data_IF_341260421114
#
_entry.id   IF_341260421114
#
_cell.length_a   1.000
_cell.length_b   1.000
_cell.length_c   1.000
_cell.angle_alpha   90.00
_cell.angle_beta   90.00
_cell.angle_gamma   90.00
#
_symmetry.space_group_name_H-M   'P 1'
#
loop_
_entity.id
_entity.type
_entity.pdbx_description
1 polymer ?
#
# COMPACT_ATOMS: atom_id res chain seq x y z
N UNK A 1 14.11 4.07 -53.52
CA UNK A 1 14.61 4.31 -52.42
C UNK A 1 14.71 2.82 -51.45
N UNK A 2 15.92 2.73 -51.07
CA UNK A 2 16.35 2.11 -49.51
C UNK A 2 15.07 1.08 -48.83
N UNK A 3 15.27 0.12 -47.83
CA UNK A 3 16.20 -1.08 -47.79
C UNK A 3 16.00 -2.06 -47.09
N UNK A 4 15.69 -3.20 -46.89
CA UNK A 4 15.98 -4.00 -45.46
C UNK A 4 16.66 -5.31 -46.13
N UNK A 5 18.32 -5.16 -45.51
CA UNK A 5 18.85 -6.48 -45.31
C UNK A 5 18.89 -7.25 -44.71
N UNK A 6 18.49 -9.02 -44.63
CA UNK A 6 18.57 -9.64 -43.50
C UNK A 6 19.44 -10.94 -43.71
N UNK A 7 20.69 -9.91 -42.95
CA UNK A 7 21.95 -11.20 -42.75
C UNK A 7 21.62 -11.80 -41.99
N UNK A 8 21.49 -12.86 -41.91
CA UNK A 8 21.44 -14.19 -41.35
C UNK A 8 23.21 -15.06 -41.08
N UNK A 9 24.06 -14.58 -40.39
CA UNK A 9 24.92 -14.84 -40.04
C UNK A 9 24.92 -16.13 -38.61
N UNK A 10 25.40 -17.00 -39.36
CA UNK A 10 25.91 -18.62 -38.89
C UNK A 10 27.10 -18.37 -37.91
N UNK A 11 27.21 -18.62 -36.98
CA UNK A 11 28.38 -18.27 -36.01
C UNK A 11 29.15 -19.91 -36.01
N UNK A 12 29.74 -20.18 -37.09
CA UNK A 12 30.55 -22.04 -36.86
C UNK A 12 32.18 -21.52 -35.51
N UNK A 13 31.55 -22.41 -34.61
CA UNK A 13 32.71 -22.16 -33.73
C UNK A 13 33.86 -23.51 -34.33
N UNK A 14 34.83 -23.27 -34.91
CA UNK A 14 36.14 -23.98 -35.31
C UNK A 14 36.31 -24.52 -33.87
N UNK A 15 36.42 -25.62 -33.67
CA UNK A 15 37.13 -26.43 -33.04
C UNK A 15 38.50 -26.96 -32.66
N UNK A 16 39.49 -26.28 -32.51
CA UNK A 16 40.98 -26.66 -32.94
C UNK A 16 41.28 -26.78 -31.25
N UNK A 17 41.73 -28.06 -30.86
CA UNK A 17 42.44 -28.27 -29.74
C UNK A 17 43.68 -28.00 -29.24
N UNK A 18 43.97 -27.39 -28.13
CA UNK A 18 44.95 -26.82 -27.82
C UNK A 18 45.05 -27.30 -26.36
N UNK A 19 45.78 -28.40 -25.62
CA UNK A 19 46.14 -28.86 -24.11
C UNK A 19 45.89 -27.83 -23.49
N UNK A 20 45.25 -28.00 -21.85
CA UNK A 20 46.05 -27.69 -21.30
C UNK A 20 45.64 -26.55 -20.24
N UNK A 21 44.04 -25.97 -20.37
CA UNK A 21 43.76 -25.24 -19.76
C UNK A 21 41.81 -25.36 -19.87
N UNK A 22 41.73 -25.68 -18.73
CA UNK A 22 40.01 -25.98 -18.24
C UNK A 22 39.49 -23.86 -17.92
N UNK A 23 39.47 -23.92 -19.54
CA UNK A 23 38.31 -22.26 -19.52
C UNK A 23 37.03 -22.64 -18.56
N UNK A 24 36.87 -23.36 -17.38
CA UNK A 24 35.60 -22.89 -16.74
C UNK A 24 35.09 -21.69 -17.11
N UNK A 25 34.25 -21.58 -18.03
CA UNK A 25 33.43 -20.15 -17.88
C UNK A 25 32.64 -20.68 -16.15
N UNK A 26 33.16 -20.61 -15.40
CA UNK A 26 32.40 -20.16 -14.32
C UNK A 26 30.85 -19.62 -14.35
N UNK A 27 29.85 -20.24 -14.36
CA UNK A 27 28.78 -19.67 -14.51
C UNK A 27 27.96 -19.51 -13.51
N UNK A 28 28.54 -18.08 -12.89
CA UNK A 28 28.29 -17.62 -11.59
C UNK A 28 27.05 -18.02 -11.13
N UNK A 29 27.34 -18.83 -10.16
CA UNK A 29 25.97 -19.26 -8.94
C UNK A 29 25.01 -18.16 -9.36
N UNK A 30 23.94 -18.36 -9.71
CA UNK A 30 22.60 -16.86 -9.18
C UNK A 30 22.55 -16.48 -7.81
N UNK A 31 23.01 -16.95 -6.56
CA UNK A 31 22.66 -17.28 -5.65
C UNK A 31 24.34 -17.01 -5.06
N UNK A 32 24.54 -16.45 -3.71
CA UNK A 32 25.92 -16.50 -2.60
C UNK A 32 25.55 -17.32 -1.56
N UNK A 33 26.95 -18.37 -1.68
CA UNK A 33 27.44 -18.99 -0.42
C UNK A 33 27.46 -17.84 1.11
N UNK A 34 27.46 -18.43 2.30
CA UNK A 34 27.33 -17.79 3.21
C UNK A 34 29.08 -17.02 3.62
N UNK A 35 29.86 -17.83 3.38
CA UNK A 35 31.12 -17.42 3.27
C UNK A 35 31.35 -16.23 2.36
N UNK A 36 31.09 -15.82 1.06
CA UNK A 36 31.12 -15.24 0.06
C UNK A 36 30.42 -14.06 0.72
N UNK A 37 29.33 -14.32 0.80
CA UNK A 37 28.78 -12.83 1.31
C UNK A 37 29.31 -12.46 2.80
N UNK A 38 30.06 -12.99 4.01
CA UNK A 38 30.47 -12.15 5.00
C UNK A 38 31.82 -11.63 4.46
N UNK A 39 32.53 -12.75 3.47
CA UNK A 39 33.72 -11.79 3.12
C UNK A 39 33.38 -10.35 2.63
N UNK A 40 32.27 -10.30 1.53
CA UNK A 40 32.10 -9.13 1.37
C UNK A 40 31.46 -7.82 2.62
N UNK A 41 30.98 -8.31 3.15
CA UNK A 41 30.45 -7.71 5.12
C UNK A 41 31.77 -7.12 5.04
N UNK A 42 32.87 -7.90 5.47
CA UNK A 42 34.02 -8.01 6.26
C UNK A 42 34.74 -6.72 5.26
N UNK A 43 35.02 -6.86 4.07
CA UNK A 43 35.53 -5.94 3.11
C UNK A 43 34.93 -4.45 2.76
N UNK A 44 33.61 -4.37 3.37
CA UNK A 44 32.84 -2.86 3.00
C UNK A 44 32.30 -2.17 4.69
N UNK A 45 32.33 -3.15 6.02
CA UNK A 45 32.41 -2.57 7.02
C UNK A 45 33.70 -2.71 8.07
N UNK A 46 34.80 -3.35 7.43
CA UNK A 46 36.21 -3.69 8.52
C UNK A 46 35.38 -4.32 9.78
N UNK A 47 34.45 -5.15 9.93
CA UNK A 47 33.70 -6.17 10.78
C UNK A 47 34.31 -7.27 10.37
N UNK A 48 35.12 -7.84 11.32
CA UNK A 48 35.99 -9.59 11.50
C UNK A 48 34.68 -10.27 10.85
N UNK A 49 34.39 -10.87 10.07
CA UNK A 49 33.46 -12.12 9.93
C UNK A 49 32.94 -13.00 11.02
N UNK A 50 33.98 -13.85 11.75
CA UNK A 50 33.83 -14.28 12.61
C UNK A 50 33.07 -13.98 13.59
N UNK A 51 33.25 -12.30 14.16
CA UNK A 51 32.46 -11.78 15.23
C UNK A 51 31.13 -11.97 14.97
N UNK A 52 30.66 -12.20 13.60
CA UNK A 52 29.71 -11.84 13.16
C UNK A 52 28.61 -13.15 13.79
N UNK A 53 29.59 -14.34 13.76
CA UNK A 53 28.66 -15.87 13.75
C UNK A 53 28.49 -16.44 15.67
N UNK A 54 27.77 -16.90 15.93
CA UNK A 54 27.31 -16.89 17.42
C UNK A 54 26.89 -18.42 17.41
N UNK A 55 27.35 -18.79 18.43
CA UNK A 55 27.51 -20.39 18.76
C UNK A 55 26.79 -21.42 17.98
N UNK A 56 26.69 -22.54 17.08
CA UNK A 56 26.50 -23.32 16.48
C UNK A 56 25.58 -22.95 15.02
N UNK A 57 25.76 -21.64 15.08
CA UNK A 57 25.03 -20.89 13.30
C UNK A 57 25.98 -21.25 12.44
N UNK A 58 25.25 -21.59 11.30
CA UNK A 58 26.06 -21.49 9.95
C UNK A 58 27.06 -22.91 9.69
N UNK A 59 26.50 -24.03 10.07
CA UNK A 59 27.64 -24.69 10.45
C UNK A 59 28.02 -25.59 8.99
N UNK A 60 27.77 -25.69 7.94
CA UNK A 60 28.22 -25.00 6.68
C UNK A 60 27.86 -24.02 6.00
N UNK A 61 29.23 -23.33 5.84
CA UNK A 61 29.31 -21.95 4.92
C UNK A 61 29.04 -21.61 3.46
N UNK A 62 29.26 -22.99 3.06
CA UNK A 62 29.32 -23.34 1.81
C UNK A 62 28.20 -23.29 1.16
N UNK A 63 27.35 -23.34 1.83
CA UNK A 63 25.75 -23.37 1.20
C UNK A 63 25.18 -22.29 1.09
N UNK A 64 24.28 -22.15 0.26
CA UNK A 64 23.49 -20.47 -0.55
C UNK A 64 23.09 -20.08 1.13
N UNK A 65 23.51 -18.94 1.40
CA UNK A 65 22.85 -17.56 2.30
C UNK A 65 21.42 -17.22 2.00
N UNK A 66 20.60 -17.66 2.58
CA UNK A 66 19.41 -17.02 2.46
C UNK A 66 18.89 -15.44 3.25
N UNK A 67 17.87 -15.33 2.60
CA UNK A 67 17.29 -13.41 2.51
C UNK A 67 17.53 -13.53 4.53
N UNK A 68 16.67 -14.05 5.01
CA UNK A 68 16.69 -14.21 6.36
C UNK A 68 17.82 -14.76 7.28
N UNK A 69 18.81 -15.44 6.68
CA UNK A 69 19.88 -15.66 6.94
C UNK A 69 20.75 -14.11 6.73
N UNK A 70 20.93 -13.86 5.65
CA UNK A 70 21.99 -12.70 5.07
C UNK A 70 20.90 -11.25 6.21
N UNK A 71 19.72 -11.12 6.64
CA UNK A 71 18.92 -9.93 7.60
C UNK A 71 19.82 -10.53 8.82
N UNK A 72 19.93 -11.49 9.28
CA UNK A 72 20.54 -11.80 10.17
C UNK A 72 21.88 -11.21 10.74
N UNK A 73 22.82 -11.67 9.66
CA UNK A 73 24.39 -10.96 9.75
C UNK A 73 24.11 -9.71 9.51
N UNK A 74 23.49 -8.96 8.73
CA UNK A 74 22.91 -7.58 8.53
C UNK A 74 22.75 -7.01 9.71
N UNK A 75 21.87 -7.24 10.18
CA UNK A 75 21.88 -6.81 11.48
C UNK A 75 22.51 -6.30 12.41
N UNK A 76 23.14 -7.36 12.60
CA UNK A 76 24.48 -7.74 13.80
C UNK A 76 25.74 -6.52 13.46
N UNK A 77 26.07 -6.60 11.99
CA UNK A 77 26.72 -5.55 11.28
C UNK A 77 26.54 -4.40 11.51
N UNK A 78 25.38 -3.89 11.42
CA UNK A 78 24.86 -2.23 11.27
C UNK A 78 24.66 -2.29 12.56
N UNK A 79 24.39 -2.94 13.84
CA UNK A 79 24.35 -2.76 15.07
C UNK A 79 25.92 -2.43 15.43
N UNK A 80 26.71 -2.83 14.72
CA UNK A 80 28.59 -3.01 14.98
C UNK A 80 28.60 -1.17 14.76
N UNK A 81 28.30 -1.02 13.39
CA UNK A 81 28.92 -0.01 12.58
C UNK A 81 28.10 1.37 12.81
N UNK A 82 26.75 1.57 13.12
CA UNK A 82 25.76 2.34 13.00
C UNK A 82 25.25 2.25 14.74
N UNK A 83 25.26 1.93 15.54
CA UNK A 83 24.51 1.01 16.35
C UNK A 83 23.61 0.66 15.77
N UNK A 84 22.29 0.28 17.28
CA UNK A 84 21.05 -0.26 17.23
C UNK A 84 19.65 1.38 17.46
N UNK A 85 19.66 2.09 16.31
CA UNK A 85 18.92 2.44 16.00
C UNK A 85 17.89 2.79 14.63
N UNK A 86 16.69 2.50 15.33
CA UNK A 86 15.59 1.79 14.44
C UNK A 86 14.23 2.99 14.43
N UNK A 87 13.62 3.40 13.96
CA UNK A 87 12.16 4.49 13.88
C UNK A 87 10.78 3.25 14.49
N UNK A 88 11.56 2.89 16.40
CA UNK A 88 10.68 1.78 17.00
C UNK A 88 8.63 1.74 16.76
N UNK A 89 8.28 2.95 16.66
CA UNK A 89 6.78 3.03 16.04
C UNK A 89 6.38 2.74 14.57
N UNK A 90 7.26 2.48 13.75
CA UNK A 90 7.54 2.27 12.04
C UNK A 90 7.53 0.75 12.48
N UNK A 91 8.47 0.11 13.12
CA UNK A 91 9.56 -1.09 13.44
C UNK A 91 7.57 -1.92 13.92
N UNK A 92 6.91 -1.35 15.04
CA UNK A 92 5.57 -1.76 15.91
C UNK A 92 4.06 -1.94 14.90
N UNK A 93 4.58 -0.66 13.75
CA UNK A 93 3.57 -0.61 12.47
C UNK A 93 3.93 -1.65 11.57
N UNK A 94 4.86 -2.01 11.27
CA UNK A 94 5.27 -3.37 10.43
C UNK A 94 5.07 -4.24 11.04
N UNK A 95 4.95 -4.81 11.92
CA UNK A 95 4.37 -6.12 12.73
C UNK A 95 2.76 -6.10 12.32
N UNK A 96 2.20 -4.72 13.27
CA UNK A 96 0.73 -4.30 13.62
C UNK A 96 -0.21 -4.82 12.11
N UNK A 97 0.49 -4.46 11.01
CA UNK A 97 -0.03 -4.44 9.88
C UNK A 97 0.57 -5.20 8.86
N UNK A 98 1.14 -5.76 9.39
CA UNK A 98 1.63 -7.13 8.28
C UNK A 98 2.42 -6.44 6.83
N UNK A 99 3.25 -5.42 7.01
CA UNK A 99 3.70 -5.11 6.29
C UNK A 99 4.90 -6.37 5.25
N UNK A 100 5.24 -7.36 5.64
CA UNK A 100 6.16 -8.09 5.48
C UNK A 100 5.88 -9.60 5.78
N UNK A 101 5.96 -9.98 4.61
CA UNK A 101 5.12 -11.70 4.20
C UNK A 101 6.58 -12.45 3.78
N UNK A 102 6.15 -13.63 3.81
CA UNK A 102 6.89 -14.77 3.56
C UNK A 102 7.78 -14.82 4.27
N UNK A 103 7.56 -15.29 5.70
CA UNK A 103 8.22 -15.46 7.15
C UNK A 103 7.87 -16.75 7.73
N UNK A 104 6.82 -17.56 6.79
CA UNK A 104 6.53 -19.08 7.72
C UNK A 104 7.53 -19.63 7.62
N UNK A 105 7.84 -20.59 9.16
CA UNK A 105 8.85 -21.58 9.80
C UNK A 105 10.31 -20.36 10.35
N UNK A 106 10.16 -19.00 10.36
CA UNK A 106 11.25 -18.17 10.35
C UNK A 106 11.27 -17.90 11.89
N UNK A 107 12.03 -18.40 12.97
CA UNK A 107 12.77 -18.24 14.25
C UNK A 107 12.35 -16.68 14.40
N UNK A 108 12.10 -16.28 16.19
CA UNK A 108 12.04 -15.14 16.68
C UNK A 108 12.75 -14.32 16.43
N UNK A 109 14.14 -14.87 16.76
CA UNK A 109 15.93 -14.20 16.28
C UNK A 109 15.48 -13.31 15.26
N UNK A 110 15.61 -14.23 14.14
CA UNK A 110 15.65 -14.11 13.09
C UNK A 110 14.50 -13.38 12.56
N UNK A 111 13.16 -13.33 12.74
CA UNK A 111 11.96 -12.23 12.49
C UNK A 111 12.39 -11.04 12.85
N UNK A 112 12.95 -10.93 14.22
CA UNK A 112 13.27 -9.53 14.54
C UNK A 112 14.24 -9.04 13.76
N UNK A 113 15.54 -9.30 13.20
CA UNK A 113 16.31 -8.74 11.98
C UNK A 113 15.78 -8.46 11.12
N UNK A 114 15.01 -9.19 10.53
CA UNK A 114 14.11 -9.26 9.12
C UNK A 114 13.52 -7.54 9.16
N UNK A 115 12.46 -7.36 10.48
CA UNK A 115 11.96 -6.47 10.87
C UNK A 115 12.66 -5.60 11.08
N UNK A 116 14.08 -5.19 11.91
CA UNK A 116 14.61 -4.55 11.56
C UNK A 116 15.38 -3.94 10.32
N UNK A 117 16.29 -4.73 9.87
CA UNK A 117 17.10 -4.72 8.31
C UNK A 117 15.59 -3.89 7.04
N UNK A 118 14.42 -4.56 7.51
CA UNK A 118 13.32 -3.68 6.99
C UNK A 118 13.06 -2.07 7.18
N UNK A 119 13.06 -2.05 8.45
CA UNK A 119 12.90 -0.83 9.10
C UNK A 119 13.59 0.27 9.09
N UNK A 120 14.94 -0.19 9.12
CA UNK A 120 15.64 0.65 8.72
C UNK A 120 16.49 0.55 6.89
N UNK A 121 15.40 0.47 6.42
CA UNK A 121 15.52 0.01 4.36
C UNK A 121 17.31 -0.16 4.00
N UNK A 122 17.38 -1.36 4.33
CA UNK A 122 18.63 -1.79 4.29
C UNK A 122 18.25 -3.19 3.32
N UNK A 123 16.87 -4.11 3.62
CA UNK A 123 16.28 -5.12 2.86
C UNK A 123 15.01 -5.01 2.77
N UNK A 124 14.20 -3.91 1.78
CA UNK A 124 12.94 -3.40 1.92
C UNK A 124 12.12 -5.27 1.17
N UNK A 125 12.90 -6.31 0.95
CA UNK A 125 11.95 -6.98 0.43
C UNK A 125 11.33 -6.91 -1.13
N UNK A 126 10.97 -8.27 -1.89
CA UNK A 126 10.45 -8.04 -3.42
C UNK A 126 8.56 -7.01 -3.32
N UNK A 127 8.57 -6.68 -4.10
CA UNK A 127 7.34 -6.02 -4.45
C UNK A 127 5.98 -7.14 -4.24
N UNK A 128 5.03 -6.92 -3.68
CA UNK A 128 4.09 -7.94 -3.91
C UNK A 128 2.83 -7.84 -5.17
N UNK A 129 3.26 -6.78 -5.93
CA UNK A 129 2.77 -6.68 -7.26
C UNK A 129 1.94 -5.13 -6.72
N UNK A 130 0.82 -4.24 -7.95
CA UNK A 130 0.53 -2.95 -7.83
C UNK A 130 -0.54 -2.49 -6.74
N UNK A 131 -0.82 -2.08 -5.83
CA UNK A 131 -1.68 -1.63 -4.84
C UNK A 131 -0.98 -2.74 -3.83
N UNK A 132 -0.38 -3.33 -3.73
CA UNK A 132 -0.07 -4.33 -2.32
C UNK A 132 0.47 -2.92 -1.18
N UNK A 133 0.04 -3.20 0.01
CA UNK A 133 0.93 -2.64 1.22
C UNK A 133 1.73 -3.56 1.97
N UNK A 134 2.29 -4.69 1.23
CA UNK A 134 3.49 -5.49 1.61
C UNK A 134 4.24 -6.10 1.21
N UNK A 135 5.12 -6.13 1.27
CA UNK A 135 6.34 -6.78 0.48
C UNK A 135 7.04 -8.38 1.10
N UNK A 136 7.23 -8.82 0.04
CA UNK A 136 7.19 -10.36 0.31
C UNK A 136 9.34 -10.53 0.52
N UNK A 137 9.32 -10.62 1.83
CA UNK A 137 10.97 -10.92 2.15
C UNK A 137 11.74 -12.48 1.61
N UNK A 138 10.86 -13.18 1.11
CA UNK A 138 11.02 -14.71 0.81
C UNK A 138 12.37 -15.26 1.50
N UNK A 139 11.89 -14.99 3.38
CA UNK A 139 13.06 -15.43 4.42
C UNK A 139 14.00 -16.57 4.08
N UNK A 140 13.30 -17.91 3.37
CA UNK A 140 13.67 -19.11 3.36
C UNK A 140 14.12 -19.06 1.42
N UNK A 141 14.56 -18.45 1.06
CA UNK A 141 14.92 -18.29 -0.59
C UNK A 141 16.53 -17.90 -0.11
N UNK A 142 17.43 -18.57 -1.33
CA UNK A 142 18.56 -18.04 -1.12
C UNK A 142 18.54 -16.72 -2.18
N UNK A 143 19.32 -16.07 -1.23
CA UNK A 143 19.96 -14.67 -2.08
C UNK A 143 20.43 -14.57 -2.75
N UNK A 144 20.19 -14.01 -3.89
CA UNK A 144 20.76 -14.03 -5.26
C UNK A 144 21.56 -12.54 -5.51
N UNK A 145 22.52 -12.95 -5.82
CA UNK A 145 23.69 -12.20 -6.21
C UNK A 145 23.92 -11.07 -6.48
N UNK A 146 22.77 -10.72 -7.09
CA UNK A 146 22.67 -9.51 -8.13
C UNK A 146 21.86 -8.46 -6.86
N UNK A 147 21.47 -9.04 -6.09
CA UNK A 147 20.76 -8.30 -4.95
C UNK A 147 21.81 -7.51 -3.99
N UNK A 148 23.01 -8.18 -3.85
CA UNK A 148 23.99 -8.54 -2.48
C UNK A 148 24.59 -6.50 -2.47
N UNK A 149 24.97 -5.94 -3.78
CA UNK A 149 25.67 -4.83 -3.92
C UNK A 149 24.86 -3.66 -3.34
N UNK A 150 23.32 -3.53 -3.71
CA UNK A 150 22.82 -2.77 -3.36
C UNK A 150 22.40 -2.84 -1.83
N UNK A 151 22.36 -4.30 -1.26
CA UNK A 151 21.74 -4.13 0.59
C UNK A 151 23.63 -4.20 0.67
N UNK A 152 24.63 -4.19 0.67
CA UNK A 152 25.92 -3.32 1.58
C UNK A 152 25.87 -2.31 1.31
N UNK A 153 25.52 -1.25 -0.35
CA UNK A 153 25.34 0.11 -0.39
C UNK A 153 24.87 0.74 0.61
N UNK A 154 23.10 0.09 0.75
CA UNK A 154 22.36 0.55 1.77
C UNK A 154 23.28 -0.08 3.52
N UNK A 155 23.53 -0.89 3.67
CA UNK A 155 24.18 -0.98 4.85
C UNK A 155 25.04 0.04 5.18
N UNK A 156 26.10 0.33 4.40
CA UNK A 156 27.24 1.25 4.78
C UNK A 156 27.04 2.64 4.66
N UNK A 157 25.59 3.01 3.55
CA UNK A 157 25.56 4.50 3.35
C UNK A 157 23.83 4.52 3.52
N UNK A 158 23.63 5.25 4.65
CA UNK A 158 22.12 5.47 5.34
C UNK A 158 21.47 6.57 4.25
N UNK A 159 22.05 7.29 3.30
CA UNK A 159 21.14 8.12 2.42
C UNK A 159 20.91 7.22 1.49
N UNK A 160 21.53 6.03 0.49
CA UNK A 160 21.24 5.03 0.04
C UNK A 160 19.73 3.88 0.16
N UNK A 161 19.53 4.41 1.57
CA UNK A 161 18.50 3.38 2.29
C UNK A 161 17.03 3.22 1.91
N UNK A 162 16.94 2.36 1.93
CA UNK A 162 15.03 2.39 1.18
C UNK A 162 14.21 3.47 2.36
N UNK A 163 13.79 4.59 1.74
CA UNK A 163 12.40 5.41 2.88
C UNK A 163 11.19 4.54 2.80
N UNK A 164 10.83 4.70 4.12
CA UNK A 164 9.42 4.11 4.37
C UNK A 164 7.96 5.01 5.25
N UNK A 165 7.43 4.86 4.87
CA UNK A 165 5.97 6.04 5.22
C UNK A 165 5.61 5.88 6.88
N UNK A 166 5.38 6.61 7.60
CA UNK A 166 4.80 7.10 8.98
C UNK A 166 4.20 4.92 9.55
N UNK A 167 3.89 4.20 8.46
CA UNK A 167 2.88 3.24 8.41
C UNK A 167 3.70 2.46 8.42
N UNK A 168 5.01 1.81 7.82
CA UNK A 168 5.78 1.13 6.90
C UNK A 168 5.96 0.93 6.05
N UNK A 169 5.38 1.32 5.07
CA UNK A 169 5.40 0.83 3.78
C UNK A 169 6.04 1.54 2.80
N UNK A 170 6.81 1.44 1.79
CA UNK A 170 8.10 1.48 0.78
C UNK A 170 8.08 2.54 0.58
N UNK A 171 8.54 3.79 0.12
CA UNK A 171 8.38 4.95 -0.31
C UNK A 171 9.43 4.81 -1.53
N UNK A 172 8.75 5.00 -3.30
CA UNK A 172 10.00 5.65 -4.04
C UNK A 172 10.28 6.95 -4.12
N UNK A 173 11.65 7.14 -4.60
CA UNK A 173 11.86 8.85 -4.99
C UNK A 173 12.39 8.79 -6.65
N UNK A 174 12.11 7.53 -7.65
CA UNK A 174 12.17 7.83 -8.76
C UNK A 174 10.85 6.85 -9.88
N UNK A 175 10.68 8.12 -10.52
CA UNK A 175 9.48 7.45 -11.85
C UNK A 175 8.14 8.39 -10.92
N UNK A 176 8.32 9.49 -9.95
CA UNK A 176 7.33 10.11 -9.46
C UNK A 176 6.14 10.42 -10.48
N UNK A 177 5.24 10.56 -9.88
CA UNK A 177 3.91 11.38 -10.42
C UNK A 177 4.17 12.59 -10.71
N UNK A 178 3.34 13.55 -11.87
CA UNK A 178 3.33 15.12 -12.16
C UNK A 178 3.48 15.94 -10.92
N UNK A 179 2.47 15.91 -10.04
CA UNK A 179 1.89 16.01 -9.02
C UNK A 179 2.59 15.65 -7.23
N UNK A 180 3.90 14.62 -7.64
CA UNK A 180 3.97 14.32 -6.28
C UNK A 180 4.07 15.33 -5.28
N UNK A 181 4.83 16.42 -5.68
CA UNK A 181 4.53 17.90 -4.86
C UNK A 181 3.63 17.91 -3.81
N UNK A 182 2.70 17.70 -4.45
CA UNK A 182 0.80 17.48 -3.58
C UNK A 182 1.08 16.69 -2.08
N UNK A 183 1.68 15.86 -2.14
CA UNK A 183 1.62 14.61 -1.43
C UNK A 183 2.90 14.67 -0.54
N UNK A 184 2.65 13.88 0.53
CA UNK A 184 3.73 14.11 1.85
C UNK A 184 4.84 12.79 1.49
N UNK A 185 4.51 11.67 0.44
CA UNK A 185 5.50 11.27 0.15
C UNK A 185 4.20 9.93 -0.99
N UNK A 186 5.18 9.15 -2.22
CA UNK A 186 4.84 8.52 -3.27
C UNK A 186 4.98 6.83 -3.01
N UNK A 187 3.95 5.75 -2.14
CA UNK A 187 4.61 4.49 -2.40
C UNK A 187 4.84 3.95 -3.77
N UNK A 188 5.67 2.61 -3.05
CA UNK A 188 6.47 2.00 -4.22
C UNK A 188 5.60 1.19 -5.41
N UNK A 189 5.06 0.45 -4.60
CA UNK A 189 3.60 -0.21 -5.22
C UNK A 189 2.20 0.72 -5.86
N UNK A 190 2.28 1.90 -5.63
CA UNK A 190 1.11 2.43 -6.52
C UNK A 190 1.33 3.06 -7.46
N UNK A 191 0.63 3.24 -8.59
CA UNK A 191 1.03 3.65 -9.95
C UNK A 191 1.01 5.31 -9.97
N UNK A 192 1.68 5.93 -10.68
CA UNK A 192 1.53 7.51 -11.40
C UNK A 192 0.02 7.86 -10.77
N UNK A 193 -0.68 7.29 -11.92
CA UNK A 193 -2.21 7.40 -12.05
C UNK A 193 -3.12 7.36 -10.84
N UNK A 194 -3.16 6.23 -9.86
CA UNK A 194 -3.11 6.54 -8.33
C UNK A 194 -3.01 8.19 -7.92
N UNK A 195 -2.07 8.58 -8.02
CA UNK A 195 -1.56 9.75 -7.57
C UNK A 195 -2.27 11.54 -8.39
N UNK A 196 -1.97 10.88 -9.77
CA UNK A 196 -2.57 11.90 -10.88
C UNK A 196 -3.61 12.23 -11.25
N UNK A 197 -4.70 11.39 -10.79
CA UNK A 197 -6.16 11.88 -10.34
C UNK A 197 -6.26 13.13 -9.66
N UNK A 198 -6.87 14.01 -10.47
CA UNK A 198 -7.67 15.26 -9.35
C UNK A 198 -8.06 15.15 -8.53
N UNK A 199 -8.25 16.17 -7.12
CA UNK A 199 -8.63 16.15 -6.24
C UNK A 199 -10.05 16.67 -5.90
N UNK A 200 -10.81 16.76 -5.35
CA UNK A 200 -12.27 17.14 -5.71
C UNK A 200 -11.93 18.95 -5.47
N UNK A 201 -10.91 19.56 -4.81
CA UNK A 201 -10.95 21.09 -4.99
C UNK A 201 -10.26 21.31 -6.54
N UNK A 202 -9.36 20.75 -7.08
CA UNK A 202 -8.87 20.75 -8.36
C UNK A 202 -9.98 20.90 -9.58
N UNK A 203 -11.21 20.11 -8.93
CA UNK A 203 -12.24 19.95 -9.61
C UNK A 203 -13.23 20.94 -9.89
N UNK A 204 -13.07 21.53 -8.91
CA UNK A 204 -13.98 22.62 -8.10
C UNK A 204 -14.26 23.42 -9.23
N UNK A 205 -15.28 24.04 -9.66
CA UNK A 205 -15.35 25.38 -10.20
C UNK A 205 -15.63 26.94 -9.18
N UNK A 206 -14.26 27.45 -8.65
CA UNK A 206 -14.08 28.41 -7.73
C UNK A 206 -14.47 29.70 -8.33
N UNK A 207 -15.84 30.23 -7.89
CA UNK A 207 -15.94 31.61 -8.35
C UNK A 207 -15.17 33.22 -7.89
N UNK A 208 -13.64 32.29 -7.14
CA UNK A 208 -12.58 33.28 -7.04
C UNK A 208 -11.58 32.45 -6.84
N UNK A 209 -10.45 33.26 -7.11
CA UNK A 209 -9.12 31.97 -6.49
C UNK A 209 -9.02 31.53 -5.57
N UNK A 210 -8.82 30.05 -5.27
CA UNK A 210 -9.31 29.58 -3.87
C UNK A 210 -7.39 29.50 -3.20
N UNK A 211 -7.76 29.77 -1.63
CA UNK A 211 -6.70 29.73 -0.82
C UNK A 211 -6.48 28.49 -0.33
N UNK A 212 -5.17 28.10 -0.13
CA UNK A 212 -4.51 27.12 0.75
C UNK A 212 -4.90 27.52 2.13
N UNK A 213 -5.14 25.98 3.05
CA UNK A 213 -5.84 26.73 4.38
C UNK A 213 -6.84 27.11 4.73
N UNK A 214 -7.58 28.03 3.77
CA UNK A 214 -8.91 28.75 3.86
C UNK A 214 -10.00 27.49 3.17
N UNK A 215 -9.61 27.37 1.79
CA UNK A 215 -10.90 26.85 1.12
C UNK A 215 -10.54 25.73 0.81
N UNK A 216 -8.93 24.80 0.75
CA UNK A 216 -8.67 23.33 0.67
C UNK A 216 -7.63 23.36 1.44
N UNK A 217 -7.14 22.14 2.28
CA UNK A 217 -6.10 21.56 2.15
C UNK A 217 -5.32 20.36 1.77
N UNK A 218 -3.96 20.61 0.67
CA UNK A 218 -3.42 19.55 0.23
C UNK A 218 -2.96 18.62 1.03
N UNK A 219 -2.79 17.29 0.63
CA UNK A 219 -2.21 16.13 1.47
C UNK A 219 -0.97 16.34 1.76
N UNK A 220 0.24 16.96 1.42
CA UNK A 220 1.48 17.36 1.81
C UNK A 220 1.40 18.28 3.05
N UNK A 221 0.06 19.05 3.31
CA UNK A 221 0.44 20.06 4.13
C UNK A 221 -0.96 20.03 5.31
N UNK A 222 -2.24 19.20 5.24
CA UNK A 222 -3.03 18.30 6.01
C UNK A 222 -2.66 17.90 7.48
N UNK A 223 -1.25 17.56 7.82
CA UNK A 223 -0.57 17.59 9.08
C UNK A 223 -0.36 19.13 9.83
N UNK A 224 -0.08 20.07 8.73
CA UNK A 224 0.24 21.79 9.77
C UNK A 224 -1.27 22.03 9.47
N UNK A 225 -2.26 22.07 9.70
CA UNK A 225 -3.73 22.47 9.69
C UNK A 225 -3.38 22.32 11.39
N UNK A 226 -4.68 23.60 11.83
CA UNK A 226 -5.37 23.30 12.88
C UNK A 226 -6.91 23.04 12.47
N UNK A 227 -6.61 21.87 13.28
CA UNK A 227 -8.66 21.53 13.25
C UNK A 227 -9.70 22.13 14.26
N UNK A 228 -9.80 22.81 13.70
CA UNK A 228 -11.15 23.37 14.93
C UNK A 228 -12.43 22.99 14.67
N UNK A 229 -12.61 22.21 15.88
CA UNK A 229 -14.35 21.55 16.24
C UNK A 229 -15.14 22.65 15.95
N UNK A 230 -16.76 22.03 16.37
CA UNK A 230 -17.89 23.13 16.16
C UNK A 230 -18.01 24.35 16.72
N UNK A 231 -17.27 23.75 18.61
CA UNK A 231 -17.45 24.37 19.37
C UNK A 231 -16.46 25.72 19.49
N UNK A 232 -15.57 25.74 18.32
CA UNK A 232 -13.83 26.58 18.09
C UNK A 232 -13.14 26.27 19.14
N UNK A 233 -13.06 24.89 19.77
CA UNK A 233 -12.31 24.24 20.22
C UNK A 233 -10.78 23.94 19.11
N UNK A 234 -9.64 24.08 19.21
CA UNK A 234 -8.57 23.72 18.18
C UNK A 234 -7.53 22.99 18.94
N UNK A 235 -7.36 21.84 17.89
CA UNK A 235 -6.48 20.94 17.62
C UNK A 235 -5.06 21.14 16.66
N UNK A 236 -4.28 20.24 17.14
CA UNK A 236 -3.55 20.36 16.10
C UNK A 236 -3.64 19.09 15.10
N UNK A 237 -3.70 18.92 13.97
CA UNK A 237 -3.36 18.62 13.09
C UNK A 237 -3.48 16.59 12.94
N UNK A 238 -1.41 17.15 13.30
CA UNK A 238 -0.33 16.15 13.42
C UNK A 238 -1.27 15.09 14.08
N UNK A 239 -1.52 15.59 16.09
CA UNK A 239 -1.58 14.64 16.77
C UNK A 239 -3.45 14.30 16.45
N UNK A 240 -4.26 14.70 16.37
CA UNK A 240 -5.53 13.97 15.52
C UNK A 240 -5.35 12.87 14.29
N UNK A 241 -4.55 12.99 13.47
CA UNK A 241 -4.11 12.17 12.55
C UNK A 241 -3.12 11.03 12.66
N UNK A 242 -2.20 10.87 14.00
CA UNK A 242 -1.86 10.10 15.09
C UNK A 242 -2.74 9.16 15.40
N UNK A 243 -3.93 9.81 15.79
CA UNK A 243 -4.93 8.76 16.79
C UNK A 243 -5.93 8.36 15.89
N UNK A 244 -6.70 9.27 14.95
CA UNK A 244 -7.81 8.48 14.28
C UNK A 244 -7.72 8.09 12.81
N UNK A 245 -6.32 8.75 12.39
CA UNK A 245 -6.21 8.16 10.33
C UNK A 245 -6.59 7.06 10.30
N UNK A 246 -5.70 5.98 10.85
CA UNK A 246 -6.35 4.37 10.86
C UNK A 246 -7.25 4.13 10.86
N UNK A 247 -8.46 4.69 12.00
CA UNK A 247 -9.55 4.45 11.80
C UNK A 247 -10.46 5.04 10.93
N UNK A 248 -10.34 5.96 10.64
CA UNK A 248 -10.96 6.66 9.61
C UNK A 248 -10.53 5.75 8.09
N UNK A 249 -9.50 5.76 7.89
CA UNK A 249 -9.31 4.77 6.80
C UNK A 249 -10.16 3.28 6.65
N UNK A 250 -9.80 2.74 8.00
CA UNK A 250 -10.51 1.27 7.92
C UNK A 250 -11.79 1.49 7.42
N UNK A 251 -12.89 2.30 8.22
CA UNK A 251 -14.17 3.02 7.90
C UNK A 251 -14.57 2.92 6.46
N UNK A 252 -13.66 3.89 5.65
CA UNK A 252 -13.64 3.83 4.01
C UNK A 252 -13.59 2.51 3.35
N UNK A 253 -12.50 1.58 3.93
CA UNK A 253 -12.42 0.45 3.59
C UNK A 253 -13.18 -0.55 3.84
N UNK A 254 -13.74 -0.80 5.39
CA UNK A 254 -14.54 -1.49 5.59
C UNK A 254 -15.98 -1.12 4.69
N UNK A 255 -16.51 0.29 4.79
CA UNK A 255 -17.83 0.51 3.80
C UNK A 255 -17.53 0.05 2.08
N UNK A 256 -16.62 0.47 1.58
CA UNK A 256 -16.50 0.08 0.50
C UNK A 256 -16.52 -1.90 0.10
N UNK A 257 -15.62 -2.30 0.72
CA UNK A 257 -15.35 -3.95 1.25
C UNK A 257 -16.79 -4.56 1.01
N UNK A 258 -17.81 -3.71 2.47
CA UNK A 258 -19.18 -4.04 2.27
C UNK A 258 -20.13 -3.97 1.37
N UNK A 259 -20.11 -2.71 0.72
CA UNK A 259 -20.73 -2.57 -0.83
C UNK A 259 -20.36 -3.13 -2.03
N UNK A 260 -19.00 -3.51 -2.12
CA UNK A 260 -18.61 -4.30 -3.18
C UNK A 260 -18.44 -5.57 -2.95
N UNK A 261 -19.05 -6.46 -2.07
CA UNK A 261 -18.95 -7.78 -1.64
C UNK A 261 -20.58 -7.93 -1.32
N UNK A 262 -21.28 -7.14 -1.77
CA UNK A 262 -22.81 -7.56 -1.85
C UNK A 262 -23.43 -8.71 -2.19
N UNK A 263 -23.68 -9.40 -1.59
CA UNK A 263 -24.73 -10.83 -2.34
C UNK A 263 -26.00 -11.21 -1.67
N UNK A 264 -26.99 -10.72 -2.86
CA UNK A 264 -28.59 -11.05 -2.72
C UNK A 264 -28.33 -12.63 -2.01
N UNK A 265 -28.06 -13.34 -1.81
CA UNK A 265 -28.17 -15.05 -1.56
C UNK A 265 -28.29 -14.66 0.27
N UNK A 266 -26.96 -13.96 0.80
CA UNK A 266 -26.58 -14.08 2.21
C UNK A 266 -27.03 -12.55 2.72
N UNK A 267 -27.41 -11.67 2.06
CA UNK A 267 -27.68 -10.90 2.66
C UNK A 267 -28.53 -10.26 3.92
N UNK A 268 -28.30 -9.85 5.52
CA UNK A 268 -28.80 -9.79 6.20
C UNK A 268 -28.92 -8.49 6.79
N UNK A 269 -29.61 -8.43 8.04
CA UNK A 269 -29.62 -7.08 8.91
C UNK A 269 -28.17 -7.24 9.42
N UNK A 270 -27.17 -8.08 9.84
CA UNK A 270 -26.21 -8.05 9.75
C UNK A 270 -25.19 -7.24 8.95
N UNK A 271 -25.76 -7.40 7.91
CA UNK A 271 -24.84 -6.48 6.46
C UNK A 271 -25.13 -5.17 7.21
N UNK A 272 -26.39 -4.79 7.14
CA UNK A 272 -27.20 -3.42 7.51
C UNK A 272 -26.44 -2.63 8.62
N UNK A 273 -26.56 -3.41 9.48
CA UNK A 273 -26.03 -3.17 10.36
C UNK A 273 -24.34 -2.96 10.88
N UNK A 274 -23.52 -3.66 10.03
CA UNK A 274 -22.00 -3.46 9.57
C UNK A 274 -21.80 -2.24 8.66
N UNK A 275 -22.41 -2.11 7.89
CA UNK A 275 -22.53 -0.91 6.61
C UNK A 275 -22.98 0.43 7.05
N UNK A 276 -24.07 -0.20 8.12
CA UNK A 276 -24.26 1.78 9.58
C UNK A 276 -23.38 2.15 10.27
N UNK A 277 -22.39 1.21 10.26
CA UNK A 277 -21.00 1.83 11.50
C UNK A 277 -19.88 2.60 10.58
N UNK A 278 -20.19 2.85 9.50
CA UNK A 278 -18.88 3.36 8.49
C UNK A 278 -19.59 4.82 8.28
N UNK A 279 -20.42 4.94 8.66
CA UNK A 279 -21.27 6.31 8.85
C UNK A 279 -21.38 7.25 9.72
N UNK A 280 -21.48 8.21 9.51
CA UNK A 280 -21.19 9.19 10.81
C UNK A 280 -22.71 8.83 11.93
N UNK A 281 -22.45 8.08 12.90
CA UNK A 281 -23.22 8.05 14.39
C UNK A 281 -23.38 9.52 14.86
N UNK A 282 -24.59 9.23 15.16
CA UNK A 282 -25.15 11.22 15.66
C UNK A 282 -25.44 11.01 17.20
N UNK A 283 -25.31 9.72 17.56
CA UNK A 283 -25.87 9.50 19.22
C UNK A 283 -27.26 9.84 19.66
N UNK A 284 -28.17 9.77 18.27
CA UNK A 284 -29.40 10.33 18.30
C UNK A 284 -30.24 9.45 17.55
N UNK A 285 -31.69 9.02 17.87
CA UNK A 285 -32.20 8.10 17.52
C UNK A 285 -33.10 8.76 16.34
N UNK A 286 -33.11 10.18 15.96
CA UNK A 286 -34.27 10.12 14.74
C UNK A 286 -33.23 10.64 13.84
N UNK A 287 -31.92 11.30 14.39
CA UNK A 287 -31.07 11.40 13.45
C UNK A 287 -30.65 10.05 12.55
N UNK A 288 -30.37 9.50 13.26
CA UNK A 288 -29.86 7.97 13.26
C UNK A 288 -30.76 7.20 12.49
N UNK A 289 -32.35 7.48 12.27
CA UNK A 289 -33.18 6.48 11.91
C UNK A 289 -32.97 5.93 10.46
N UNK A 290 -32.36 7.30 9.37
CA UNK A 290 -32.44 7.19 8.21
C UNK A 290 -31.74 6.50 7.54
N UNK A 291 -30.75 6.66 7.81
CA UNK A 291 -29.37 5.75 7.57
C UNK A 291 -29.54 3.95 7.00
N UNK A 292 -30.00 3.40 8.05
CA UNK A 292 -30.59 2.28 7.94
C UNK A 292 -31.74 1.76 6.96
N UNK A 293 -32.29 2.92 7.19
CA UNK A 293 -33.44 2.60 6.21
C UNK A 293 -33.57 2.70 4.74
N UNK A 294 -32.00 3.53 4.11
CA UNK A 294 -31.72 3.93 3.25
C UNK A 294 -31.19 2.48 2.13
N UNK A 295 -29.99 1.82 3.26
CA UNK A 295 -29.60 0.58 3.22
C UNK A 295 -30.62 -0.48 2.64
N UNK A 296 -31.63 -0.43 3.76
CA UNK A 296 -32.44 -1.70 3.86
C UNK A 296 -33.19 -1.14 2.12
N UNK A 297 -33.58 -0.50 1.93
CA UNK A 297 -34.61 -0.30 0.83
C UNK A 297 -33.42 -0.34 -0.62
N UNK A 298 -31.90 -0.03 -0.11
CA UNK A 298 -31.34 -0.50 -1.49
C UNK A 298 -31.36 -2.29 -1.38
N UNK A 299 -30.89 -2.57 -0.05
CA UNK A 299 -30.91 -4.37 0.32
C UNK A 299 -32.06 -4.97 -0.76
N UNK A 300 -33.40 -4.53 -0.36
CA UNK A 300 -34.62 -5.20 -0.96
C UNK A 300 -34.51 -5.24 -2.74
N UNK A 301 -33.92 -3.57 -2.95
CA UNK A 301 -33.94 -3.61 -4.50
C UNK A 301 -32.97 -4.63 -5.40
N UNK A 302 -32.05 -4.41 -4.37
CA UNK A 302 -30.63 -4.87 -5.24
C UNK A 302 -31.07 -6.88 -5.11
N UNK A 303 -31.36 -6.89 -3.91
CA UNK A 303 -32.23 -8.66 -3.96
C UNK A 303 -33.02 -8.97 -4.62
N UNK A 304 -34.04 -8.55 -5.01
CA UNK A 304 -35.37 -8.61 -6.14
C UNK A 304 -34.57 -8.67 -7.34
N UNK A 305 -33.27 -7.63 -7.80
CA UNK A 305 -32.71 -7.98 -8.87
C UNK A 305 -31.26 -8.55 -8.89
N UNK A 306 -31.43 -9.85 -8.27
CA UNK A 306 -29.74 -10.78 -7.42
C UNK A 306 -28.88 -10.03 -7.99
N UNK A 307 -28.75 -9.45 -7.16
CA UNK A 307 -27.30 -8.38 -7.62
C UNK A 307 -26.09 -8.99 -6.85
N UNK A 308 -25.37 -9.91 -7.37
CA UNK A 308 -24.05 -10.09 -6.50
C UNK A 308 -22.71 -9.42 -7.27
N UNK A 309 -21.64 -9.16 -5.89
CA UNK A 309 -21.01 -8.40 -6.50
C UNK A 309 -19.72 -8.95 -5.82
N UNK A 310 -18.42 -9.36 -6.30
CA UNK A 310 -17.35 -9.96 -5.83
C UNK A 310 -15.98 -8.68 -5.30
N UNK A 311 -15.69 -9.01 -4.06
CA UNK A 311 -14.73 -8.06 -4.06
C UNK A 311 -13.32 -8.78 -4.27
N UNK A 312 -12.38 -8.42 -4.55
CA UNK A 312 -11.02 -9.09 -4.28
C UNK A 312 -9.85 -8.09 -3.69
N UNK A 313 -9.82 -6.38 -4.34
CA UNK A 313 -8.88 -5.67 -3.50
C UNK A 313 -9.93 -4.85 -3.09
N UNK A 314 -9.28 -4.00 -1.63
CA UNK A 314 -10.03 -2.46 -1.40
C UNK A 314 -8.93 -1.79 -0.68
N UNK A 315 -8.15 -0.68 -1.17
CA UNK A 315 -6.82 -0.52 -0.57
C UNK A 315 -7.04 1.07 -0.30
N UNK A 316 -7.04 1.57 0.95
CA UNK A 316 -7.18 2.80 1.07
C UNK A 316 -5.79 3.53 1.66
N UNK A 317 -5.50 4.30 0.93
CA UNK A 317 -4.10 5.39 1.01
C UNK A 317 -3.75 6.49 1.74
N UNK A 318 -3.58 6.38 3.18
CA UNK A 318 -3.18 7.68 3.39
C UNK A 318 -3.18 8.79 2.80
N UNK A 319 -1.41 8.85 2.27
CA UNK A 319 -1.12 9.73 1.96
C UNK A 319 -1.58 10.71 1.18
N UNK A 320 -3.12 9.90 0.50
CA UNK A 320 -3.70 10.84 -0.27
C UNK A 320 -4.67 11.82 0.60
N UNK A 321 -4.59 12.04 2.08
CA UNK A 321 -5.87 12.57 2.82
C UNK A 321 -5.57 14.19 2.47
N UNK A 322 -6.68 14.66 1.93
CA UNK A 322 -6.90 15.91 2.11
C UNK A 322 -8.32 16.43 2.72
N UNK A 323 -8.12 17.69 2.65
CA UNK A 323 -9.28 18.49 3.19
C UNK A 323 -10.18 19.71 2.37
N UNK A 324 -11.47 19.31 1.62
CA UNK A 324 -12.12 20.49 1.04
C UNK A 324 -13.52 20.49 1.50
N UNK A 325 -14.08 21.17 2.17
CA UNK A 325 -15.28 21.01 3.06
C UNK A 325 -15.68 19.86 3.59
N UNK A 326 -14.65 18.72 3.73
CA UNK A 326 -14.45 17.78 4.70
C UNK A 326 -13.25 16.94 4.56
N UNK A 327 -13.24 15.68 5.01
CA UNK A 327 -11.82 15.32 5.08
C UNK A 327 -12.25 14.29 3.39
N UNK A 328 -11.15 14.50 2.57
CA UNK A 328 -11.22 13.13 1.96
C UNK A 328 -10.17 12.15 1.64
N UNK A 329 -10.52 11.08 1.05
CA UNK A 329 -9.27 9.82 1.40
C UNK A 329 -9.24 8.94 0.34
N UNK A 330 -8.47 8.78 -0.86
CA UNK A 330 -8.71 8.08 -2.27
C UNK A 330 -8.30 6.65 -1.45
N UNK A 331 -9.24 6.31 -2.18
CA UNK A 331 -9.61 4.24 -2.20
C UNK A 331 -9.21 3.57 -3.59
N UNK A 332 -8.06 2.66 -3.70
CA UNK A 332 -8.46 1.94 -5.27
C UNK A 332 -9.10 0.53 -4.43
N UNK A 333 -9.86 0.18 -5.30
CA UNK A 333 -10.59 -1.01 -5.48
C UNK A 333 -10.95 -1.74 -6.83
N UNK A 334 -11.01 -3.08 -6.45
CA UNK A 334 -11.08 -4.33 -7.70
C UNK A 334 -12.15 -4.95 -7.04
N UNK A 335 -13.33 -4.83 -8.21
CA UNK A 335 -14.87 -6.11 -7.65
C UNK A 335 -14.83 -6.27 -9.26
N UNK A 336 -15.74 -7.15 -9.28
CA UNK A 336 -16.84 -7.82 -9.99
C UNK A 336 -18.27 -7.81 -9.98
N UNK A 337 -19.08 -7.47 -10.69
CA UNK A 337 -20.76 -7.84 -10.81
C UNK A 337 -20.85 -9.00 -11.69
N UNK A 338 -20.76 -10.31 -10.63
CA UNK A 338 -20.77 -11.62 -10.60
C UNK A 338 -22.10 -11.81 -11.61
N UNK A 339 -23.74 -11.16 -11.09
CA UNK A 339 -24.89 -11.47 -11.43
C UNK A 339 -25.61 -10.36 -11.15
N UNK A 340 -26.39 -10.25 -12.05
CA UNK A 340 -27.61 -9.27 -11.92
C UNK A 340 -28.68 -9.48 -13.02
N UNK A 341 -29.82 -9.15 -12.51
CA UNK A 341 -31.18 -9.27 -13.20
C UNK A 341 -31.20 -8.54 -14.54
N UNK A 342 -31.42 -7.13 -14.00
CA UNK A 342 -31.21 -6.28 -15.08
C UNK A 342 -30.10 -5.27 -14.48
N UNK A 343 -28.95 -4.90 -16.04
CA UNK A 343 -28.18 -4.21 -15.86
C UNK A 343 -28.17 -2.72 -16.03
N UNK A 344 -27.57 -2.07 -15.29
CA UNK A 344 -27.53 -0.51 -15.31
C UNK A 344 -26.35 0.06 -15.60
N UNK A 345 -26.02 0.61 -17.12
CA UNK A 345 -25.14 1.43 -17.60
C UNK A 345 -24.87 2.83 -16.45
N UNK A 346 -23.82 3.82 -16.85
CA UNK A 346 -23.32 4.93 -16.27
C UNK A 346 -24.76 5.84 -16.88
N UNK A 347 -25.11 5.54 -18.20
CA UNK A 347 -26.22 6.27 -18.85
C UNK A 347 -27.12 6.69 -17.57
N UNK A 348 -27.60 5.38 -16.95
CA UNK A 348 -28.56 5.27 -16.01
C UNK A 348 -28.60 6.19 -15.13
N UNK A 349 -29.77 6.31 -14.27
CA UNK A 349 -29.79 6.85 -12.96
C UNK A 349 -29.93 5.81 -11.72
N UNK A 350 -29.60 4.62 -12.46
CA UNK A 350 -30.25 3.63 -11.48
C UNK A 350 -29.26 2.42 -11.29
N UNK A 351 -27.66 3.33 -11.66
CA UNK A 351 -26.57 2.15 -11.05
C UNK A 351 -26.60 2.02 -9.48
N UNK A 352 -27.09 2.76 -8.43
CA UNK A 352 -27.05 2.49 -7.02
C UNK A 352 -28.02 1.64 -7.21
N UNK A 353 -29.00 0.97 -8.18
CA UNK A 353 -30.03 -0.08 -7.50
C UNK A 353 -29.08 -1.63 -7.64
N UNK A 354 -27.84 -1.50 -8.10
CA UNK A 354 -26.64 -2.58 -8.18
C UNK A 354 -25.88 -2.33 -7.31
N UNK A 355 -25.40 -1.15 -6.73
CA UNK A 355 -24.15 -0.87 -5.91
C UNK A 355 -24.72 -0.01 -5.06
N UNK A 356 -24.78 0.25 -3.65
CA UNK A 356 -24.79 1.11 -2.81
C UNK A 356 -24.26 2.27 -2.73
N UNK A 357 -25.06 3.27 -2.73
CA UNK A 357 -24.25 4.67 -2.72
C UNK A 357 -24.73 6.28 -3.10
N UNK A 358 -24.58 7.48 -2.98
CA UNK A 358 -25.29 8.10 -2.91
C UNK A 358 -25.15 8.29 -4.19
N UNK A 359 -24.24 8.38 -5.17
CA UNK A 359 -24.16 8.64 -6.78
C UNK A 359 -23.36 7.34 -7.24
N UNK A 360 -23.31 6.88 -7.85
CA UNK A 360 -22.69 5.70 -8.72
C UNK A 360 -22.82 5.85 -10.36
N UNK A 361 -21.43 6.63 -10.84
CA UNK A 361 -21.31 6.33 -12.19
C UNK A 361 -19.82 6.34 -12.33
N UNK A 362 -20.10 4.47 -12.88
CA UNK A 362 -19.11 3.72 -13.20
C UNK A 362 -19.03 3.35 -14.79
N UNK A 363 -18.26 4.43 -15.69
CA UNK A 363 -18.33 4.19 -17.29
C UNK A 363 -18.18 2.65 -17.75
N UNK A 364 -17.46 2.42 -17.16
CA UNK A 364 -16.81 0.79 -17.82
C UNK A 364 -16.85 -0.44 -17.10
N UNK A 365 -18.21 -0.35 -16.00
CA UNK A 365 -18.42 -1.60 -15.56
C UNK A 365 -19.29 -2.01 -16.51
N UNK A 366 -18.88 -3.82 -16.33
CA UNK A 366 -19.52 -4.69 -17.05
C UNK A 366 -19.39 -5.56 -16.68
N UNK A 367 -20.90 -6.86 -16.56
CA UNK A 367 -21.39 -8.04 -15.91
C UNK A 367 -20.32 -8.55 -16.36
N UNK A 368 -19.94 -9.74 -15.03
CA UNK A 368 -19.01 -10.52 -15.86
C UNK A 368 -17.18 -10.34 -16.06
N UNK A 369 -16.90 -9.27 -15.52
CA UNK A 369 -15.42 -8.67 -15.87
C UNK A 369 -15.11 -7.98 -14.49
N UNK A 370 -13.77 -7.83 -14.24
CA UNK A 370 -13.06 -7.29 -12.96
C UNK A 370 -13.34 -5.73 -13.58
N UNK A 371 -13.49 -5.05 -12.46
CA UNK A 371 -13.60 -3.42 -12.80
C UNK A 371 -13.17 -3.12 -11.77
N UNK A 372 -11.45 -1.88 -11.98
CA UNK A 372 -10.53 -1.84 -11.05
C UNK A 372 -10.94 0.09 -11.55
N UNK A 373 -10.79 0.77 -10.25
CA UNK A 373 -10.95 2.42 -10.13
C UNK A 373 -10.03 2.80 -8.92
N UNK A 374 -10.15 3.85 -8.79
CA UNK A 374 -9.58 4.47 -7.65
C UNK A 374 -10.84 5.68 -7.68
N UNK A 375 -11.38 6.05 -6.10
CA UNK A 375 -12.28 6.75 -5.74
C UNK A 375 -12.10 7.54 -4.42
N UNK A 376 -12.32 8.84 -4.10
CA UNK A 376 -11.87 9.64 -3.30
C UNK A 376 -13.26 9.70 -2.20
N UNK A 377 -13.68 9.28 -0.96
CA UNK A 377 -14.38 9.35 0.03
C UNK A 377 -14.17 10.17 0.97
N UNK A 378 -15.59 10.44 1.45
CA UNK A 378 -15.71 12.16 2.61
C UNK A 378 -15.90 11.36 3.65
N UNK A 379 -15.20 11.70 4.58
CA UNK A 379 -15.10 11.83 5.73
C UNK A 379 -15.63 12.97 6.68
N UNK A 380 -16.88 13.12 7.71
CA UNK A 380 -16.81 14.04 8.23
C UNK A 380 -17.10 13.77 9.82
N UNK A 381 -17.23 14.48 10.61
CA UNK A 381 -18.35 13.96 11.73
C UNK A 381 -19.39 14.78 12.08
N UNK A 382 -20.12 13.84 13.52
CA UNK A 382 -21.19 14.67 13.97
C UNK A 382 -20.72 15.82 14.31
N UNK A 383 -21.49 16.71 14.60
CA UNK A 383 -21.29 18.42 15.06
C UNK A 383 -20.83 18.27 16.84
N UNK A 384 -21.26 16.92 17.08
CA UNK A 384 -20.82 16.83 18.66
C UNK A 384 -19.36 16.47 19.05
N UNK A 385 -18.64 15.47 18.62
CA UNK A 385 -17.62 14.90 18.54
C UNK A 385 -16.21 15.81 18.62
N UNK A 386 -15.70 16.39 19.78
CA UNK A 386 -14.50 17.55 20.05
C UNK A 386 -13.25 17.28 19.04
N UNK A 387 -12.57 16.28 18.74
CA UNK A 387 -11.77 15.81 17.72
C UNK A 387 -11.41 14.99 16.41
N UNK A 388 -13.00 14.57 15.81
CA UNK A 388 -13.06 13.87 15.08
C UNK A 388 -12.84 12.43 15.18
N UNK A 389 -13.09 11.60 16.72
CA UNK A 389 -13.56 10.43 16.65
C UNK A 389 -14.70 9.86 16.16
N UNK A 390 -15.52 10.85 16.03
CA UNK A 390 -16.87 10.36 15.34
C UNK A 390 -16.68 10.16 13.93
N UNK A 391 -15.86 10.69 13.32
CA UNK A 391 -15.70 10.65 12.22
C UNK A 391 -16.65 9.61 11.08
N UNK A 392 -17.29 9.75 10.05
CA UNK A 392 -18.06 8.39 9.20
C UNK A 392 -17.85 8.83 7.93
N UNK A 393 -18.23 8.49 7.44
CA UNK A 393 -18.40 8.23 5.80
C UNK A 393 -19.81 9.27 5.56
N UNK A 394 -19.20 10.41 4.88
CA UNK A 394 -20.37 11.42 4.84
C UNK A 394 -21.17 11.71 3.00
N UNK A 395 -19.86 11.86 2.15
CA UNK A 395 -20.06 11.20 0.83
C UNK A 395 -19.57 9.85 0.27
N UNK A 396 -20.03 8.84 0.15
CA UNK A 396 -20.21 7.20 -0.68
C UNK A 396 -19.76 7.38 -1.71
N UNK A 397 -20.05 8.36 -2.86
CA UNK A 397 -20.29 8.11 -4.40
C UNK A 397 -19.03 7.65 -4.85
N UNK A 398 -19.55 6.61 -6.05
CA UNK A 398 -18.17 5.55 -6.66
C UNK A 398 -18.26 6.71 -8.03
N UNK A 399 -17.62 7.52 -8.18
CA UNK A 399 -17.68 8.10 -9.79
C UNK A 399 -16.17 8.05 -10.62
N UNK A 400 -16.15 7.54 -11.76
CA UNK A 400 -15.05 6.90 -12.54
C UNK A 400 -14.60 7.73 -13.54
N UNK A 401 -16.04 8.86 -13.52
CA UNK A 401 -15.94 10.18 -14.94
C UNK A 401 -14.52 11.13 -14.71
N UNK A 402 -14.39 10.86 -13.97
CA UNK A 402 -13.23 11.90 -13.27
C UNK A 402 -11.53 11.90 -13.03
#
# INVERSE_FOLDING_TARGET
>A
MRKQVSVIMFFAIILIGISGMKVMAIEKTKTISIADFTKKLEKVTGIDENSLYRDNEFQNREKDITNGEAALLIDRADESINGNHYKKKVYEQVIKKKRITGLKGIGAKKKDAIYKCFVKGIMPGKSNGAYTQSRNFNANKSLERIEVNGILERLVDKKKRVKLSPDGQVIRTTNLPKNYKNFSYILASFPNSFYEKKTTYERSKWGKKPKEFKDYTRPKNLRKRTFTSYWGIKYKMSEELDKYQDIWCKKVEDNLWLRLSFDYQTVSNRWINELRKTYIIYDDKEMDKDKPKYIRKYASIAKKNKVKLQVQQVVVEPSTMYEDSGFWVRAHVKFKLCSVKEFYSAKSCKQNYMIYGNDIYLQYLRPNKWYEADFDLQLTGNNMEYNGAAFGISDDSLDDSL
#
